data_IF_625455851120
#
_entry.id   IF_625455851120
#
_cell.length_a   1.000
_cell.length_b   1.000
_cell.length_c   1.000
_cell.angle_alpha   90.00
_cell.angle_beta   90.00
_cell.angle_gamma   90.00
#
_symmetry.space_group_name_H-M   'P 1'
#
loop_
_entity.id
_entity.type
_entity.pdbx_description
1 polymer ?
#
# COMPACT_ATOMS: atom_id res chain seq x y z
N UNK A 1 21.36 2.48 19.13
CA UNK A 1 19.92 1.98 18.70
C UNK A 1 18.72 2.27 19.63
N UNK A 2 18.88 1.64 21.27
CA UNK A 2 18.14 1.57 22.01
C UNK A 2 17.11 2.94 22.58
N UNK A 3 17.60 4.09 22.77
CA UNK A 3 17.38 5.64 23.18
C UNK A 3 16.70 6.45 22.05
N UNK A 4 16.89 6.53 21.00
CA UNK A 4 16.37 7.36 19.69
C UNK A 4 14.81 6.42 19.22
N UNK A 5 14.11 5.71 19.66
CA UNK A 5 13.37 4.58 19.08
C UNK A 5 12.09 5.20 19.64
N UNK A 6 12.26 5.60 20.53
CA UNK A 6 11.34 5.90 21.35
C UNK A 6 10.69 7.58 21.70
N UNK A 7 11.28 7.67 20.86
CA UNK A 7 11.15 9.70 21.24
C UNK A 7 9.55 10.01 20.66
N UNK A 8 8.95 9.73 19.32
CA UNK A 8 7.76 10.16 19.35
C UNK A 8 7.12 9.56 20.43
N UNK A 9 6.96 8.51 20.87
CA UNK A 9 6.27 8.24 22.00
C UNK A 9 5.91 9.16 23.08
N UNK A 10 6.92 10.13 23.57
CA UNK A 10 6.97 10.68 24.58
C UNK A 10 6.12 12.07 24.26
N UNK A 11 5.37 12.26 22.89
CA UNK A 11 4.26 12.92 22.48
C UNK A 11 2.89 12.68 23.07
N UNK A 12 2.22 12.94 23.43
CA UNK A 12 0.81 12.53 23.89
C UNK A 12 0.11 12.34 22.60
N UNK A 13 -0.10 13.05 21.21
CA UNK A 13 -0.66 12.97 20.61
C UNK A 13 -0.56 11.48 19.80
N UNK A 14 1.08 11.46 19.56
CA UNK A 14 1.42 9.97 18.55
C UNK A 14 1.08 8.85 19.03
N UNK A 15 1.49 9.28 21.16
CA UNK A 15 1.26 8.10 22.01
C UNK A 15 -0.19 7.48 21.79
N UNK A 16 -0.94 8.23 21.48
CA UNK A 16 -3.15 7.99 22.03
C UNK A 16 -2.96 7.74 20.21
N UNK A 17 -2.49 8.03 18.99
CA UNK A 17 -2.75 7.84 17.50
C UNK A 17 -2.03 6.57 17.11
N UNK A 18 -1.20 6.45 17.77
CA UNK A 18 -0.33 5.08 16.85
C UNK A 18 -1.46 4.31 17.43
N UNK A 19 -1.82 3.77 18.91
CA UNK A 19 -2.93 2.28 19.11
C UNK A 19 -4.13 2.57 17.80
N UNK A 20 -4.27 3.73 17.91
CA UNK A 20 -5.65 3.90 16.20
C UNK A 20 -5.57 3.34 15.35
N UNK A 21 -4.21 4.03 14.84
CA UNK A 21 -3.50 3.59 13.70
C UNK A 21 -3.31 2.11 13.83
N UNK A 22 -2.64 1.23 14.64
CA UNK A 22 -2.39 0.30 14.50
C UNK A 22 -3.91 -0.93 14.31
N UNK A 23 -4.96 -0.67 15.09
CA UNK A 23 -5.88 -1.52 15.84
C UNK A 23 -6.57 -1.17 13.80
N UNK A 24 -6.74 -0.08 13.55
CA UNK A 24 -7.13 -0.01 11.89
C UNK A 24 -6.91 -0.46 10.80
N UNK A 25 -5.31 -0.52 11.10
CA UNK A 25 -4.58 -1.33 10.04
C UNK A 25 -4.29 -2.82 10.33
N UNK A 26 -5.20 -3.33 11.21
CA UNK A 26 -5.13 -4.97 11.45
C UNK A 26 -6.49 -4.96 11.04
N UNK A 27 -8.07 -4.10 11.60
CA UNK A 27 -9.23 -4.52 11.10
C UNK A 27 -9.10 -4.38 9.54
N UNK A 28 -8.53 -3.60 8.78
CA UNK A 28 -8.31 -4.00 7.40
C UNK A 28 -7.97 -5.07 6.67
N UNK A 29 -7.27 -5.13 7.58
CA UNK A 29 -5.98 -6.47 6.65
C UNK A 29 -7.05 -8.10 7.28
N UNK A 30 -7.39 -7.99 8.19
CA UNK A 30 -8.59 -9.36 8.56
C UNK A 30 -9.42 -9.14 7.43
N UNK A 31 -10.18 -7.87 7.50
CA UNK A 31 -11.53 -8.06 6.89
C UNK A 31 -11.27 -8.16 4.67
N UNK A 32 -9.64 -7.57 4.45
CA UNK A 32 -9.76 -7.90 3.29
C UNK A 32 -9.35 -9.24 3.47
N UNK A 33 -9.07 -9.94 3.86
CA UNK A 33 -8.48 -11.48 3.67
C UNK A 33 -10.10 -12.12 3.92
N UNK A 34 -10.81 -12.32 4.87
CA UNK A 34 -11.79 -12.76 5.45
C UNK A 34 -13.10 -12.63 4.29
N UNK A 35 -13.19 -11.13 4.09
CA UNK A 35 -14.34 -11.52 2.91
C UNK A 35 -13.85 -11.39 1.63
N UNK A 36 -12.55 -11.29 1.14
CA UNK A 36 -12.21 -11.94 -0.25
C UNK A 36 -12.14 -13.07 -0.29
N UNK A 37 -12.22 -14.48 0.53
CA UNK A 37 -11.91 -15.52 1.17
C UNK A 37 -13.42 -15.85 0.83
N UNK A 38 -14.55 -15.20 1.57
CA UNK A 38 -16.36 -15.46 1.33
C UNK A 38 -16.55 -15.03 0.44
N UNK A 39 -16.12 -14.41 -0.59
CA UNK A 39 -16.56 -13.98 -1.93
C UNK A 39 -16.31 -15.08 -2.85
N UNK A 40 -15.00 -15.77 -2.82
CA UNK A 40 -15.07 -16.41 -3.23
C UNK A 40 -15.23 -18.50 -3.12
N UNK A 41 -15.46 -17.98 -1.73
CA UNK A 41 -16.72 -19.10 -1.74
C UNK A 41 -17.79 -20.02 -1.61
N UNK A 42 -18.70 -18.39 -1.90
CA UNK A 42 -19.92 -18.16 -1.88
C UNK A 42 -20.24 -18.45 -3.08
N UNK A 43 -19.69 -17.81 -4.24
CA UNK A 43 -19.72 -17.55 -5.62
C UNK A 43 -19.05 -18.36 -6.40
N UNK A 44 -17.44 -19.35 -5.84
CA UNK A 44 -16.94 -19.67 -6.62
C UNK A 44 -16.62 -19.51 -8.37
N UNK A 45 -16.66 -17.43 -8.07
CA UNK A 45 -16.09 -16.64 -9.04
C UNK A 45 -15.25 -16.04 -8.95
N UNK A 46 -14.00 -16.42 -9.70
CA UNK A 46 -12.75 -15.04 -9.66
C UNK A 46 -12.67 -13.67 -9.78
N UNK A 47 -13.93 -13.56 -10.85
CA UNK A 47 -14.54 -12.30 -11.21
C UNK A 47 -15.12 -11.38 -10.30
N UNK A 48 -16.48 -12.33 -9.71
CA UNK A 48 -16.26 -11.89 -8.05
C UNK A 48 -15.40 -10.99 -7.32
N UNK A 49 -14.54 -12.29 -6.93
CA UNK A 49 -13.14 -11.79 -6.04
C UNK A 49 -12.41 -10.62 -6.42
N UNK A 50 -12.17 -10.45 -7.86
CA UNK A 50 -11.77 -9.62 -8.33
C UNK A 50 -12.36 -7.70 -8.56
N UNK A 51 -13.87 -8.19 -8.46
CA UNK A 51 -14.71 -6.81 -8.48
C UNK A 51 -14.40 -6.49 -6.82
N UNK A 52 -14.97 -7.35 -6.13
CA UNK A 52 -14.41 -7.46 -4.71
C UNK A 52 -13.25 -6.04 -4.38
N UNK A 53 -12.12 -6.89 -4.76
CA UNK A 53 -10.67 -6.15 -4.38
C UNK A 53 -10.28 -4.93 -5.50
N UNK A 54 -10.82 -4.65 -6.39
CA UNK A 54 -11.11 -3.25 -7.00
C UNK A 54 -12.20 -2.82 -6.35
N UNK A 55 -13.35 -2.65 -5.80
CA UNK A 55 -13.99 -1.73 -5.06
C UNK A 55 -13.72 -1.18 -3.85
N UNK A 56 -12.58 -1.78 -3.22
CA UNK A 56 -12.07 -1.16 -2.19
C UNK A 56 -10.52 -0.31 -2.51
N UNK A 57 -10.59 0.42 -3.74
CA UNK A 57 -9.41 1.67 -4.10
C UNK A 57 -10.38 2.47 -4.80
N UNK A 58 -11.67 2.43 -4.93
CA UNK A 58 -12.86 3.29 -5.81
C UNK A 58 -12.83 4.43 -5.25
N UNK A 59 -12.08 5.08 -3.92
CA UNK A 59 -11.69 6.19 -3.52
C UNK A 59 -10.71 7.18 -3.61
N UNK A 60 -9.84 5.81 -4.78
CA UNK A 60 -8.37 6.68 -5.18
C UNK A 60 -8.72 8.04 -5.47
N UNK A 61 -9.40 8.00 -6.76
CA UNK A 61 -10.56 9.20 -7.71
C UNK A 61 -10.62 10.10 -6.54
N UNK A 62 -11.54 10.03 -5.97
CA UNK A 62 -11.54 11.11 -4.29
C UNK A 62 -11.28 11.76 -3.45
N UNK A 63 -9.84 10.78 -2.94
CA UNK A 63 -9.16 11.18 -2.40
C UNK A 63 -8.63 12.49 -1.45
N UNK A 64 -7.87 13.21 -3.31
CA UNK A 64 -7.94 14.54 -2.95
C UNK A 64 -8.98 15.50 -2.66
N UNK A 65 -9.94 15.38 -2.41
CA UNK A 65 -11.35 16.02 -1.84
C UNK A 65 -11.41 15.69 -0.34
N UNK A 66 -11.09 14.45 -0.03
CA UNK A 66 -10.71 14.27 1.74
C UNK A 66 -9.58 15.34 1.96
N UNK A 67 -8.78 15.39 1.51
CA UNK A 67 -7.60 16.47 2.11
C UNK A 67 -8.77 17.71 2.71
N UNK A 68 -8.77 18.19 1.12
CA UNK A 68 -9.50 19.46 1.41
C UNK A 68 -9.88 19.96 2.47
N UNK A 69 -11.38 18.50 2.73
CA UNK A 69 -12.50 18.32 3.48
C UNK A 69 -11.80 18.42 5.29
N UNK A 70 -10.57 17.55 5.12
CA UNK A 70 -9.58 17.54 6.37
C UNK A 70 -8.85 18.57 6.65
N UNK A 71 -8.57 19.61 5.87
CA UNK A 71 -8.16 20.77 5.97
C UNK A 71 -9.28 22.04 6.28
N UNK A 72 -10.74 21.61 6.57
CA UNK A 72 -11.84 22.45 6.65
C UNK A 72 -12.47 22.20 8.38
N UNK A 73 -12.46 20.67 8.33
CA UNK A 73 -12.99 20.40 9.32
C UNK A 73 -12.27 19.68 10.82
N UNK A 74 -10.35 19.52 10.07
CA UNK A 74 -9.20 18.69 10.54
C UNK A 74 -9.38 17.30 10.83
N UNK A 75 -7.99 16.99 10.49
CA UNK A 75 -7.56 15.60 10.00
C UNK A 75 -8.15 14.70 11.68
N UNK A 76 -8.03 14.82 12.63
CA UNK A 76 -8.73 14.58 13.47
C UNK A 76 -10.11 13.85 13.46
N UNK A 77 -10.99 14.95 13.66
CA UNK A 77 -12.22 14.70 13.05
C UNK A 77 -12.55 13.95 12.16
N UNK A 78 -12.06 14.28 11.01
CA UNK A 78 -12.21 13.49 9.51
C UNK A 78 -12.41 12.05 9.74
N UNK A 79 -10.71 11.66 10.39
CA UNK A 79 -10.43 10.55 11.02
C UNK A 79 -11.42 10.04 11.82
N UNK A 80 -12.02 10.30 12.74
CA UNK A 80 -12.98 10.09 13.44
C UNK A 80 -14.34 9.67 12.87
N UNK A 81 -14.67 10.82 12.07
CA UNK A 81 -15.98 10.31 10.91
C UNK A 81 -15.75 8.93 10.58
N UNK A 82 -14.40 8.75 9.64
CA UNK A 82 -14.19 7.51 8.82
C UNK A 82 -14.35 6.82 9.56
N UNK A 83 -13.30 6.41 11.12
CA UNK A 83 -13.45 5.12 12.02
C UNK A 83 -14.99 4.97 12.63
N UNK A 84 -15.80 5.84 12.78
CA UNK A 84 -17.30 5.24 12.93
C UNK A 84 -17.68 4.82 11.66
N UNK A 85 -17.67 5.41 10.66
CA UNK A 85 -18.07 4.44 9.82
C UNK A 85 -17.77 3.19 9.11
N UNK A 86 -16.39 3.44 9.48
CA UNK A 86 -15.95 1.55 9.28
C UNK A 86 -16.55 0.97 10.59
N UNK A 87 -16.91 1.39 11.65
CA UNK A 87 -17.60 0.43 12.95
C UNK A 87 -19.10 -0.09 12.33
N UNK A 88 -19.43 1.03 12.16
CA UNK A 88 -20.83 0.99 10.99
C UNK A 88 -20.97 0.05 10.50
N UNK A 89 -19.93 -0.21 9.24
CA UNK A 89 -20.03 -1.26 8.43
C UNK A 89 -19.26 -2.67 8.69
N UNK A 90 -18.48 -2.62 9.47
CA UNK A 90 -18.29 -4.01 10.29
C UNK A 90 -19.08 -4.27 11.14
N UNK A 91 -19.95 -3.67 11.73
CA UNK A 91 -21.38 -3.98 12.63
C UNK A 91 -22.09 -4.51 11.81
N UNK A 92 -22.84 -3.98 10.48
CA UNK A 92 -23.42 -4.10 9.42
C UNK A 92 -23.29 -5.81 9.18
N UNK A 93 -21.79 -5.73 8.70
CA UNK A 93 -21.59 -7.50 8.19
C UNK A 93 -21.99 -8.56 9.63
N UNK A 94 -20.66 -7.63 10.61
CA UNK A 94 -21.54 -8.53 11.78
C UNK A 94 -22.86 -9.11 12.01
N UNK A 95 -23.78 -8.02 12.03
CA UNK A 95 -25.36 -8.33 12.17
C UNK A 95 -25.85 -9.20 11.14
N UNK A 96 -25.43 -9.38 9.89
CA UNK A 96 -25.90 -9.80 9.11
C UNK A 96 -25.51 -11.54 8.93
N UNK A 97 -24.32 -11.48 9.01
CA UNK A 97 -23.29 -13.14 9.40
C UNK A 97 -23.91 -14.31 10.44
N UNK A 98 -24.35 -13.26 11.72
CA UNK A 98 -25.36 -13.89 12.56
C UNK A 98 -26.09 -14.34 12.65
N UNK A 99 -26.95 -12.80 11.59
CA UNK A 99 -28.35 -13.69 11.01
C UNK A 99 -28.72 -14.71 9.95
N UNK A 100 -27.22 -15.05 9.78
CA UNK A 100 -27.52 -16.05 8.81
C UNK A 100 -27.92 -15.38 6.79
N UNK A 101 -27.89 -13.66 6.82
CA UNK A 101 -28.28 -13.09 5.95
C UNK A 101 -27.34 -12.54 4.94
N UNK A 102 -25.95 -13.40 4.91
CA UNK A 102 -25.07 -12.18 4.81
C UNK A 102 -24.79 -12.89 3.31
N UNK A 103 -24.59 -12.31 2.36
CA UNK A 103 -24.51 -12.19 0.63
C UNK A 103 -23.75 -11.88 -0.03
N UNK A 104 -23.01 -12.03 -0.92
CA UNK A 104 -22.03 -11.78 -2.51
C UNK A 104 -22.50 -10.26 -2.33
N UNK A 105 -23.58 -10.18 -2.61
CA UNK A 105 -24.22 -8.42 -2.93
C UNK A 105 -23.59 -7.73 -1.92
N UNK A 106 -24.43 -7.62 -0.51
CA UNK A 106 -23.53 -7.23 0.69
C UNK A 106 -22.87 -6.57 1.14
N UNK A 107 -21.96 -7.69 0.28
CA UNK A 107 -19.70 -7.59 0.45
C UNK A 107 -19.63 -6.74 -0.43
N UNK A 108 -19.95 -6.86 -1.33
CA UNK A 108 -19.41 -6.04 -2.52
C UNK A 108 -20.00 -4.18 -2.85
N UNK A 109 -21.06 -4.15 -1.70
CA UNK A 109 -21.59 -2.90 -1.33
C UNK A 109 -20.97 -2.37 -0.49
N UNK A 110 -20.41 -3.40 0.59
CA UNK A 110 -19.39 -2.83 1.70
C UNK A 110 -18.39 -2.07 1.38
N UNK A 111 -17.51 -3.37 0.54
CA UNK A 111 -16.21 -3.10 -0.39
C UNK A 111 -16.15 -1.75 -0.99
N UNK A 112 -17.25 -0.98 -2.11
CA UNK A 112 -17.21 -0.21 -2.51
C UNK A 112 -17.60 0.92 -1.74
N UNK A 113 -18.56 1.39 -0.50
CA UNK A 113 -18.41 1.78 0.88
C UNK A 113 -17.27 2.27 1.52
N UNK A 114 -16.56 1.56 1.40
CA UNK A 114 -15.36 0.82 2.22
C UNK A 114 -13.92 1.96 1.70
N UNK A 115 -14.17 1.24 0.42
CA UNK A 115 -13.57 1.39 -0.91
C UNK A 115 -13.55 2.94 -1.21
N UNK A 116 -14.90 3.69 -1.11
CA UNK A 116 -14.99 5.22 -1.06
C UNK A 116 -13.63 6.09 -0.15
N UNK A 117 -13.34 5.10 1.14
CA UNK A 117 -13.09 6.57 1.95
C UNK A 117 -12.14 5.96 2.52
N UNK A 118 -11.16 4.18 2.46
CA UNK A 118 -10.09 3.73 2.94
C UNK A 118 -9.01 4.16 2.38
N UNK A 119 -8.74 4.81 0.72
CA UNK A 119 -7.49 5.47 0.47
C UNK A 119 -7.15 6.56 1.04
N UNK A 120 -7.85 7.30 1.40
CA UNK A 120 -8.18 8.40 1.73
C UNK A 120 -7.58 8.56 3.60
N UNK A 121 -7.29 7.68 4.61
CA UNK A 121 -7.14 7.32 5.43
C UNK A 121 -5.69 7.68 5.80
N UNK A 122 -4.86 7.16 5.31
CA UNK A 122 -3.33 6.92 4.99
C UNK A 122 -2.60 8.67 4.80
N UNK A 123 -3.37 9.02 4.06
CA UNK A 123 -3.21 10.09 3.72
C UNK A 123 -3.30 11.43 5.11
N UNK A 124 -4.25 11.43 5.58
CA UNK A 124 -5.19 11.82 6.51
C UNK A 124 -4.34 11.33 8.38
N UNK A 125 -4.19 10.21 8.02
CA UNK A 125 -2.94 9.89 9.18
C UNK A 125 -1.82 10.57 9.27
N UNK A 126 -0.92 10.31 8.09
CA UNK A 126 -0.02 11.48 7.76
C UNK A 126 -0.04 12.62 8.80
N UNK A 127 -1.03 13.36 7.92
CA UNK A 127 -1.12 14.84 8.16
C UNK A 127 -1.79 15.12 9.48
N UNK A 128 -2.54 14.37 10.30
CA UNK A 128 -2.37 14.16 11.87
C UNK A 128 -1.31 14.29 12.37
N UNK A 129 0.10 13.05 12.27
CA UNK A 129 1.10 13.19 12.94
C UNK A 129 1.81 14.77 12.30
N UNK A 130 2.04 15.01 11.25
CA UNK A 130 2.28 15.85 11.26
C UNK A 130 2.48 16.97 11.49
N UNK A 131 0.72 17.33 11.97
CA UNK A 131 0.28 18.55 12.91
C UNK A 131 0.87 18.17 14.52
N UNK A 132 0.70 16.71 14.80
CA UNK A 132 0.51 16.63 16.32
C UNK A 132 2.55 16.75 16.61
N UNK A 133 3.61 16.17 15.67
CA UNK A 133 4.77 15.72 15.79
C UNK A 133 5.32 16.99 15.67
N UNK A 134 6.74 17.43 16.38
CA UNK A 134 7.62 17.91 16.23
C UNK A 134 8.84 17.92 15.02
N UNK A 135 9.09 18.80 14.32
CA UNK A 135 9.74 18.46 13.03
C UNK A 135 11.37 17.30 12.98
N UNK A 136 11.48 17.63 14.17
CA UNK A 136 13.13 16.83 14.54
C UNK A 136 12.70 15.34 14.45
N UNK A 137 11.41 15.10 15.06
CA UNK A 137 10.89 13.42 15.43
C UNK A 137 10.29 13.38 14.30
N UNK A 138 9.14 13.97 13.40
CA UNK A 138 8.58 13.46 12.14
C UNK A 138 9.02 12.33 11.66
N UNK A 139 10.31 12.28 11.07
CA UNK A 139 10.88 11.25 10.22
C UNK A 139 10.48 10.00 10.75
N UNK A 140 10.87 9.68 12.25
CA UNK A 140 10.74 8.55 12.92
C UNK A 140 9.20 8.58 13.42
N UNK A 141 8.65 9.29 13.42
CA UNK A 141 7.07 8.87 13.37
C UNK A 141 6.78 8.18 12.81
N UNK A 142 6.59 8.54 11.20
CA UNK A 142 6.46 7.93 10.35
C UNK A 142 7.11 7.04 9.68
N UNK A 143 8.24 6.45 10.07
CA UNK A 143 9.19 5.40 10.24
C UNK A 143 7.87 3.98 11.13
N UNK A 144 7.75 4.49 12.19
CA UNK A 144 6.83 3.49 13.24
C UNK A 144 6.05 3.50 12.86
N UNK A 145 5.34 4.09 12.17
CA UNK A 145 3.64 3.88 11.35
C UNK A 145 3.85 3.28 10.16
N UNK A 146 5.00 3.16 9.46
CA UNK A 146 5.06 2.22 8.50
C UNK A 146 5.48 0.76 8.60
N UNK A 147 6.19 1.15 9.31
CA UNK A 147 6.46 -0.28 10.00
C UNK A 147 4.96 -0.96 10.67
N UNK A 148 4.20 -0.68 11.50
CA UNK A 148 3.37 -1.10 12.34
C UNK A 148 2.11 -1.29 11.10
N UNK A 149 2.09 -0.54 9.84
CA UNK A 149 1.48 -1.16 8.83
C UNK A 149 1.73 -2.01 8.21
N UNK A 150 3.24 -2.19 7.81
CA UNK A 150 3.42 -3.78 7.70
C UNK A 150 3.33 -5.12 8.54
N UNK A 151 3.64 -4.69 9.80
CA UNK A 151 3.43 -5.62 10.47
C UNK A 151 2.18 -6.06 10.98
N UNK A 152 1.15 -4.91 10.64
CA UNK A 152 -0.31 -4.60 10.67
C UNK A 152 -0.80 -6.02 9.91
N UNK A 153 -0.20 -6.15 8.58
CA UNK A 153 -0.21 -7.21 7.08
C UNK A 153 -0.26 -8.49 7.56
N UNK A 154 0.94 -8.89 8.48
CA UNK A 154 1.38 -10.09 8.58
C UNK A 154 0.33 -10.37 9.79
N UNK A 155 0.30 -9.78 10.53
CA UNK A 155 -0.63 -9.97 12.30
C UNK A 155 -2.01 -10.07 11.60
N UNK A 156 -2.74 -9.12 10.57
CA UNK A 156 -3.80 -9.23 10.58
C UNK A 156 -4.51 -10.14 9.69
N UNK A 157 -3.48 -10.48 8.91
CA UNK A 157 -3.52 -11.92 7.85
C UNK A 157 -3.67 -13.48 8.61
N UNK A 158 -3.09 -13.35 9.53
CA UNK A 158 -2.79 -14.72 10.21
C UNK A 158 -3.59 -14.67 11.33
N UNK A 159 -4.39 -13.43 12.06
CA UNK A 159 -5.17 -13.25 13.16
C UNK A 159 -6.54 -13.28 12.27
N UNK A 160 -6.71 -12.86 11.18
CA UNK A 160 -7.96 -13.03 10.64
C UNK A 160 -8.48 -14.23 10.03
N UNK A 161 -7.29 -15.10 9.31
CA UNK A 161 -7.70 -16.50 9.19
C UNK A 161 -7.79 -17.28 10.20
N UNK A 162 -7.01 -17.16 11.55
CA UNK A 162 -7.05 -17.69 12.53
C UNK A 162 -8.87 -17.63 13.51
N UNK A 163 -9.14 -16.72 13.32
CA UNK A 163 -10.12 -15.98 14.34
C UNK A 163 -11.58 -16.47 13.39
N UNK A 164 -11.72 -16.59 11.84
CA UNK A 164 -12.92 -17.18 10.62
C UNK A 164 -12.60 -18.97 11.06
N UNK A 165 -11.27 -19.33 11.58
CA UNK A 165 -11.21 -20.49 11.47
C UNK A 165 -11.98 -21.12 12.75
N UNK A 166 -11.75 -20.37 13.67
CA UNK A 166 -12.35 -21.03 15.23
C UNK A 166 -13.63 -20.19 15.39
N UNK A 167 -14.08 -19.04 14.94
CA UNK A 167 -15.11 -18.43 15.67
C UNK A 167 -16.34 -18.66 14.33
N UNK A 168 -15.77 -18.88 13.13
CA UNK A 168 -16.88 -18.37 12.19
C UNK A 168 -16.78 -16.25 11.82
N UNK A 169 -17.41 -16.42 10.85
CA UNK A 169 -17.72 -15.29 10.16
C UNK A 169 -17.90 -13.90 10.66
N UNK A 170 -19.56 -14.23 11.38
CA UNK A 170 -19.81 -13.44 12.65
C UNK A 170 -19.05 -12.88 13.89
N UNK A 171 -18.91 -13.55 14.46
CA UNK A 171 -17.79 -13.46 15.58
C UNK A 171 -16.93 -12.99 15.63
N UNK A 172 -15.99 -13.45 13.99
CA UNK A 172 -14.81 -12.56 13.65
C UNK A 172 -14.99 -10.91 13.69
N UNK A 173 -16.49 -11.05 12.85
CA UNK A 173 -16.90 -9.17 12.82
C UNK A 173 -17.06 -8.40 13.64
N UNK A 174 -17.44 -9.03 14.77
CA UNK A 174 -17.55 -8.23 15.84
C UNK A 174 -15.99 -7.91 16.48
N UNK A 175 -15.13 -8.82 16.59
CA UNK A 175 -13.60 -8.50 17.03
C UNK A 175 -13.10 -7.66 15.79
N UNK A 176 -13.63 -7.02 14.36
CA UNK A 176 -12.86 -6.12 13.91
C UNK A 176 -14.02 -4.71 14.09
N UNK A 177 -15.04 -4.92 14.21
CA UNK A 177 -15.94 -3.86 15.03
C UNK A 177 -15.00 -3.19 16.21
N UNK A 178 -14.60 -3.94 17.47
CA UNK A 178 -14.29 -3.60 18.31
C UNK A 178 -13.01 -2.56 18.01
N UNK A 179 -11.83 -3.47 17.04
CA UNK A 179 -10.99 -2.52 16.64
C UNK A 179 -11.28 -1.16 16.50
N UNK A 180 -12.10 -0.93 15.38
CA UNK A 180 -12.70 -0.03 14.95
C UNK A 180 -13.24 1.03 15.92
N UNK A 181 -13.82 0.66 16.56
CA UNK A 181 -14.44 0.87 17.79
C UNK A 181 -13.45 1.83 19.10
N UNK A 182 -12.43 0.90 19.18
CA UNK A 182 -11.17 1.17 19.96
C UNK A 182 -10.40 2.39 18.90
N UNK A 183 -10.28 2.32 17.86
CA UNK A 183 -9.67 3.26 17.18
C UNK A 183 -10.14 4.84 16.88
N UNK A 184 -11.71 4.89 16.58
CA UNK A 184 -12.26 5.81 17.22
C UNK A 184 -12.34 6.57 18.42
N UNK A 185 -12.08 5.45 19.79
CA UNK A 185 -11.90 6.26 20.86
C UNK A 185 -10.57 6.80 21.44
N UNK A 186 -9.62 6.06 20.69
CA UNK A 186 -8.22 6.27 20.80
C UNK A 186 -7.97 8.11 19.79
N UNK A 187 -8.72 7.79 18.42
CA UNK A 187 -8.45 9.02 17.45
C UNK A 187 -9.62 10.53 18.22
N UNK A 188 -10.63 9.99 18.85
CA UNK A 188 -11.17 11.41 19.20
C UNK A 188 -10.16 11.74 20.80
N UNK A 189 -9.21 11.07 21.61
CA UNK A 189 -8.50 11.51 22.55
C UNK A 189 -7.41 11.70 22.37
N UNK A 190 -7.01 11.81 20.81
CA UNK A 190 -5.79 12.59 20.31
C UNK A 190 -5.93 14.02 20.74
N UNK A 191 -4.87 15.04 20.83
CA UNK A 191 -4.69 16.62 22.08
C UNK A 191 -4.23 16.97 20.08
N UNK A 192 -4.80 17.77 19.50
CA UNK A 192 -4.40 18.89 18.50
C UNK A 192 -4.13 20.08 18.80
N UNK A 193 -3.48 20.66 18.24
CA UNK A 193 -3.07 22.20 18.64
C UNK A 193 -4.21 23.38 17.85
N UNK A 194 -4.67 24.34 18.62
CA UNK A 194 -5.61 24.92 17.06
C UNK A 194 -5.08 25.28 16.38
N UNK A 195 -5.54 25.39 14.81
CA UNK A 195 -5.36 25.88 14.01
C UNK A 195 -5.29 27.22 13.15
N UNK A 196 -4.31 26.88 12.51
CA UNK A 196 -3.79 28.19 11.29
C UNK A 196 -4.56 27.86 10.16
N UNK A 197 -5.65 28.76 9.85
CA UNK A 197 -6.46 28.83 8.26
C UNK A 197 -5.64 29.02 7.39
N UNK A 198 -5.44 27.32 6.76
CA UNK A 198 -4.39 27.72 5.04
C UNK A 198 -5.76 28.15 4.03
N UNK A 199 -4.93 29.03 3.18
CA UNK A 199 -6.33 29.29 2.22
C UNK A 199 -6.33 28.02 1.82
N UNK A 200 -7.64 28.62 1.00
CA UNK A 200 -8.24 27.47 0.24
C UNK A 200 -7.46 27.44 -1.31
N UNK A 201 -6.56 26.60 -1.86
CA UNK A 201 -6.27 26.20 -2.53
C UNK A 201 -7.09 25.22 -3.78
N UNK A 202 -7.24 25.64 -5.05
CA UNK A 202 -7.75 24.40 -5.86
C UNK A 202 -7.40 23.37 -6.08
N UNK A 203 -7.75 22.42 -5.78
CA UNK A 203 -7.32 20.97 -5.74
C UNK A 203 -7.01 20.42 -7.36
N UNK A 204 -7.74 21.26 -8.19
CA UNK A 204 -7.70 20.76 -9.58
C UNK A 204 -6.54 21.60 -9.96
N UNK A 205 -5.92 22.75 -9.90
CA UNK A 205 -4.92 23.41 -10.22
C UNK A 205 -3.47 23.15 -9.83
N UNK A 206 -3.62 22.29 -8.28
CA UNK A 206 -2.71 21.67 -7.74
C UNK A 206 -2.38 20.20 -8.22
N UNK A 207 -3.56 19.54 -9.14
CA UNK A 207 -3.13 18.40 -9.62
C UNK A 207 -2.49 18.37 -10.99
N UNK A 208 -3.17 19.51 -11.76
CA UNK A 208 -2.57 20.12 -12.81
C UNK A 208 -1.11 20.51 -13.11
N UNK A 209 -1.04 21.16 -12.10
CA UNK A 209 0.30 21.95 -11.65
C UNK A 209 1.45 20.30 -10.82
N UNK A 210 1.14 19.88 -10.49
CA UNK A 210 1.87 18.12 -10.47
C UNK A 210 1.94 17.75 -11.62
N UNK A 211 1.01 17.54 -12.48
CA UNK A 211 1.25 16.87 -13.66
C UNK A 211 2.56 16.95 -14.79
N UNK A 212 2.19 18.61 -14.85
CA UNK A 212 2.78 19.26 -15.59
C UNK A 212 4.62 19.66 -15.47
N UNK A 213 5.06 19.74 -13.95
CA UNK A 213 5.97 19.25 -13.30
C UNK A 213 6.83 17.74 -13.47
N UNK A 214 5.73 16.59 -13.13
CA UNK A 214 6.14 15.34 -13.44
C UNK A 214 6.76 15.05 -14.74
N UNK A 215 5.55 15.87 -15.92
CA UNK A 215 5.86 15.31 -17.43
C UNK A 215 6.84 16.07 -18.35
N UNK A 216 7.36 17.02 -16.44
CA UNK A 216 8.90 18.02 -17.53
C UNK A 216 9.72 17.25 -16.93
N UNK A 217 10.12 16.55 -16.04
CA UNK A 217 10.60 16.00 -15.11
C UNK A 217 11.21 14.10 -15.93
N UNK A 218 11.73 13.62 -16.59
CA UNK A 218 12.09 12.74 -16.87
C UNK A 218 12.00 11.28 -16.28
N UNK A 219 12.80 11.28 -14.74
CA UNK A 219 12.93 10.72 -13.97
C UNK A 219 11.55 10.49 -13.38
N UNK A 220 10.97 11.60 -12.90
CA UNK A 220 9.36 11.53 -12.21
C UNK A 220 8.37 10.79 -13.29
N UNK A 221 8.52 11.09 -14.72
CA UNK A 221 7.79 10.66 -15.42
C UNK A 221 7.91 8.82 -15.57
N UNK A 222 9.10 8.78 -15.68
CA UNK A 222 9.56 7.50 -15.75
C UNK A 222 8.80 6.38 -14.07
N UNK A 223 9.01 7.38 -12.77
CA UNK A 223 8.78 6.28 -11.79
C UNK A 223 7.22 6.70 -11.87
N UNK A 224 6.44 7.40 -12.32
CA UNK A 224 5.04 7.42 -12.59
C UNK A 224 4.48 6.22 -13.06
N UNK A 225 5.13 6.30 -14.27
CA UNK A 225 4.63 5.13 -15.26
C UNK A 225 4.84 4.08 -14.74
N UNK A 226 6.25 3.64 -14.23
CA UNK A 226 6.39 2.16 -13.84
C UNK A 226 5.62 1.92 -12.31
N UNK A 227 5.11 2.80 -11.41
CA UNK A 227 4.21 2.83 -10.47
C UNK A 227 3.00 2.16 -10.70
N UNK A 228 2.49 3.35 -11.81
CA UNK A 228 0.87 2.67 -12.73
C UNK A 228 1.20 1.13 -12.99
N UNK A 229 2.13 0.68 -13.71
CA UNK A 229 2.27 -0.67 -14.08
C UNK A 229 2.62 -1.67 -13.39
N UNK A 230 3.42 -1.60 -12.17
CA UNK A 230 3.45 -2.24 -10.98
C UNK A 230 2.23 -2.84 -10.55
N UNK A 231 1.17 -1.88 -10.00
CA UNK A 231 -0.12 -1.41 -10.12
C UNK A 231 -1.11 -2.37 -10.83
N UNK A 232 -0.75 -2.24 -11.96
CA UNK A 232 -1.35 -2.87 -12.95
C UNK A 232 -1.09 -4.33 -13.49
N UNK A 233 -0.08 -4.60 -13.15
CA UNK A 233 0.20 -6.12 -13.70
C UNK A 233 1.15 -6.59 -12.35
N UNK A 234 1.41 -6.45 -11.74
CA UNK A 234 2.11 -7.34 -10.77
C UNK A 234 1.59 -7.65 -9.12
N UNK A 235 0.53 -6.21 -8.90
CA UNK A 235 -0.14 -6.20 -7.96
C UNK A 235 -1.65 -6.79 -7.43
N UNK A 236 -2.02 -7.11 -8.87
CA UNK A 236 -3.54 -7.63 -8.90
C UNK A 236 -3.14 -9.50 -8.43
N UNK A 237 -1.70 -9.84 -8.54
CA UNK A 237 -1.25 -11.36 -8.44
C UNK A 237 -1.00 -11.47 -6.68
N UNK A 238 -0.23 -10.35 -5.62
CA UNK A 238 -0.12 -10.64 -4.86
C UNK A 238 -1.25 -9.44 -3.90
N UNK A 239 -1.91 -9.22 -4.35
CA UNK A 239 -2.75 -8.31 -3.43
C UNK A 239 -4.27 -8.86 -3.44
N UNK A 240 -5.12 -9.45 -4.39
CA UNK A 240 -6.29 -9.52 -4.99
C UNK A 240 -6.54 -10.72 -5.45
N UNK A 241 -5.67 -11.79 -6.07
CA UNK A 241 -5.91 -12.95 -6.16
C UNK A 241 -5.30 -14.37 -4.97
N UNK A 242 -4.65 -14.07 -4.25
CA UNK A 242 -4.06 -15.03 -2.91
C UNK A 242 -5.32 -15.79 -3.11
N UNK A 243 -6.59 -15.02 -2.31
CA UNK A 243 -7.56 -16.10 -2.12
C UNK A 243 -7.50 -17.00 -3.06
N UNK A 244 -8.21 -16.66 -4.62
CA UNK A 244 -7.91 -17.72 -5.63
C UNK A 244 -6.90 -18.80 -5.88
N UNK A 245 -5.52 -18.49 -5.45
CA UNK A 245 -4.25 -19.03 -5.62
C UNK A 245 -4.25 -20.11 -4.50
N UNK A 246 -4.31 -19.58 -3.53
CA UNK A 246 -4.41 -20.29 -1.97
C UNK A 246 -5.96 -21.76 -2.46
N UNK A 247 -7.17 -21.40 -2.88
CA UNK A 247 -8.32 -22.25 -3.08
C UNK A 247 -7.84 -22.90 -3.86
N UNK A 248 -7.71 -22.70 -5.30
CA UNK A 248 -8.36 -23.35 -6.49
C UNK A 248 -7.17 -23.75 -6.96
N UNK A 249 -5.84 -23.18 -6.99
CA UNK A 249 -4.56 -23.82 -7.55
C UNK A 249 -3.71 -24.59 -6.11
N UNK A 250 -3.90 -24.43 -4.77
CA UNK A 250 -3.27 -24.89 -3.88
C UNK A 250 -3.94 -26.00 -3.27
N UNK A 251 -5.40 -26.25 -3.52
CA UNK A 251 -6.24 -26.50 -2.41
C UNK A 251 -6.08 -26.38 -0.83
N UNK A 252 -5.51 -24.97 -0.71
CA UNK A 252 -5.39 -25.00 0.74
C UNK A 252 -6.69 -24.35 1.36
N UNK A 253 -6.45 -24.17 2.90
CA UNK A 253 -7.72 -23.84 3.27
C UNK A 253 -6.94 -22.01 3.67
N UNK A 254 -7.97 -21.10 4.59
CA UNK A 254 -8.20 -19.82 5.09
C UNK A 254 -6.66 -19.79 6.19
N UNK A 255 -6.31 -21.02 6.66
CA UNK A 255 -4.87 -20.67 7.28
C UNK A 255 -3.93 -20.81 6.19
N UNK A 256 -3.89 -21.90 5.60
CA UNK A 256 -2.74 -21.60 4.44
C UNK A 256 -3.01 -20.31 3.49
N UNK A 257 -4.26 -19.23 3.42
CA UNK A 257 -4.17 -18.11 2.94
C UNK A 257 -3.19 -17.15 3.63
N UNK A 258 -3.66 -16.84 5.19
CA UNK A 258 -3.29 -16.32 6.45
C UNK A 258 -1.32 -16.66 5.55
N UNK A 259 -1.20 -17.85 5.76
CA UNK A 259 0.40 -18.00 6.06
C UNK A 259 1.04 -17.40 4.47
N UNK A 260 -0.08 -18.03 3.32
CA UNK A 260 0.62 -16.87 2.04
C UNK A 260 0.72 -15.57 1.95
N UNK A 261 -0.06 -14.96 2.46
CA UNK A 261 0.14 -13.25 2.50
C UNK A 261 1.07 -13.19 3.46
N UNK A 262 1.45 -13.61 4.51
CA UNK A 262 2.53 -13.57 6.23
C UNK A 262 3.63 -13.68 5.17
N UNK A 263 3.63 -14.88 4.11
CA UNK A 263 5.25 -15.00 3.65
C UNK A 263 5.45 -13.33 2.45
N UNK A 264 4.53 -13.25 1.79
CA UNK A 264 4.73 -12.16 1.24
C UNK A 264 4.92 -11.15 1.88
N UNK A 265 4.36 -10.28 2.85
CA UNK A 265 4.21 -9.56 3.71
C UNK A 265 5.92 -9.51 4.54
N UNK A 266 5.91 -10.63 5.20
CA UNK A 266 7.51 -11.13 5.39
C UNK A 266 9.00 -10.99 4.57
N UNK A 267 8.87 -11.34 3.20
CA UNK A 267 9.44 -11.12 2.10
C UNK A 267 9.82 -9.60 2.01
N UNK A 268 8.77 -8.71 2.36
CA UNK A 268 8.58 -7.30 1.64
C UNK A 268 9.21 -6.60 3.12
N UNK A 269 8.95 -7.13 4.42
CA UNK A 269 9.80 -6.70 5.67
C UNK A 269 11.33 -6.51 5.59
N UNK A 270 11.78 -8.03 5.20
CA UNK A 270 12.55 -8.19 4.75
C UNK A 270 13.81 -7.44 3.90
N UNK A 271 12.86 -7.50 2.63
CA UNK A 271 13.81 -6.69 2.00
C UNK A 271 13.92 -4.93 2.16
N UNK A 272 12.81 -4.35 2.49
CA UNK A 272 12.39 -3.37 3.22
C UNK A 272 13.78 -2.88 4.22
N UNK A 273 14.23 -3.91 5.02
CA UNK A 273 15.51 -4.01 6.08
C UNK A 273 16.42 -3.62 5.07
N UNK A 274 16.63 -5.10 4.19
CA UNK A 274 18.25 -4.43 3.41
C UNK A 274 18.72 -3.44 2.72
N UNK A 275 17.17 -2.85 2.40
CA UNK A 275 17.16 -1.67 1.03
C UNK A 275 17.54 -0.44 2.25
N UNK A 276 17.24 -0.46 3.80
CA UNK A 276 17.18 0.71 4.39
C UNK A 276 18.44 0.39 4.61
N UNK A 277 19.27 -0.60 5.34
CA UNK A 277 20.61 -0.81 5.57
C UNK A 277 21.60 -0.85 4.43
N UNK A 278 21.34 -0.84 3.37
CA UNK A 278 22.17 -0.46 2.22
C UNK A 278 22.08 0.60 1.22
N UNK A 279 20.99 1.83 1.66
CA UNK A 279 20.96 3.33 1.99
C UNK A 279 21.56 3.59 0.60
N UNK A 280 22.18 4.50 0.95
CA UNK A 280 23.26 5.37 -0.12
C UNK A 280 24.26 4.53 -0.76
N UNK A 281 24.21 3.39 -1.00
CA UNK A 281 24.91 2.90 -1.73
C UNK A 281 23.99 2.09 -3.24
N UNK A 282 22.76 2.02 -3.06
CA UNK A 282 21.99 1.36 -3.98
C UNK A 282 21.42 2.87 -4.47
N UNK A 283 21.86 2.71 -6.79
CA UNK A 283 21.86 3.60 -7.10
C UNK A 283 19.93 3.11 -7.41
N UNK A 284 19.32 4.42 -6.69
CA UNK A 284 17.74 4.56 -7.03
C UNK A 284 17.01 3.79 -8.35
N UNK A 285 17.46 4.46 -9.26
CA UNK A 285 16.74 3.86 -10.62
C UNK A 285 16.93 2.85 -10.83
N UNK A 286 18.42 2.95 -11.13
CA UNK A 286 18.79 1.20 -11.30
C UNK A 286 18.43 0.26 -10.50
N UNK A 287 17.73 -0.12 -8.74
CA UNK A 287 17.60 -0.91 -8.81
C UNK A 287 16.46 -1.16 -9.02
N UNK A 288 14.93 0.02 -8.79
CA UNK A 288 13.97 0.08 -9.64
C UNK A 288 13.53 -0.52 -10.50
N UNK A 289 14.46 -0.56 -11.35
CA UNK A 289 14.01 -0.98 -13.04
C UNK A 289 14.55 -2.38 -13.39
N UNK A 290 15.87 -2.87 -12.24
CA UNK A 290 15.96 -4.54 -11.98
C UNK A 290 15.26 -4.87 -11.72
N UNK A 291 15.24 -4.59 -10.45
CA UNK A 291 13.68 -5.62 -9.26
C UNK A 291 12.15 -5.71 -9.97
N UNK A 292 11.94 -4.59 -10.72
CA UNK A 292 10.89 -4.63 -11.19
C UNK A 292 10.59 -5.91 -12.28
N UNK A 293 11.91 -6.09 -13.05
CA UNK A 293 12.48 -6.84 -14.09
C UNK A 293 12.79 -8.20 -13.57
N UNK A 294 13.10 -7.89 -12.28
CA UNK A 294 13.00 -9.55 -11.72
C UNK A 294 11.67 -9.96 -10.92
N UNK A 295 10.79 -9.11 -10.51
CA UNK A 295 9.39 -9.12 -9.75
C UNK A 295 8.54 -10.22 -10.84
N UNK A 296 8.40 -9.39 -12.17
CA UNK A 296 7.61 -10.16 -12.80
C UNK A 296 7.84 -11.50 -13.52
N UNK A 297 9.13 -12.31 -13.88
CA UNK A 297 9.28 -13.49 -14.09
C UNK A 297 9.07 -13.92 -12.58
N UNK A 298 9.40 -13.89 -11.52
CA UNK A 298 9.19 -14.35 -10.62
C UNK A 298 7.70 -14.94 -10.40
N UNK A 299 6.52 -13.67 -10.67
CA UNK A 299 5.58 -13.59 -10.83
C UNK A 299 5.08 -15.32 -12.18
N UNK A 300 5.43 -15.05 -13.00
CA UNK A 300 4.96 -15.74 -13.94
C UNK A 300 5.96 -17.43 -13.37
N UNK A 301 6.63 -17.63 -12.81
CA UNK A 301 7.20 -18.48 -11.81
C UNK A 301 6.39 -19.21 -11.08
N UNK A 302 5.63 -18.37 -10.15
CA UNK A 302 4.37 -18.46 -9.23
C UNK A 302 3.53 -19.31 -10.05
N UNK A 303 3.16 -18.81 -11.04
CA UNK A 303 1.94 -19.20 -11.54
C UNK A 303 2.04 -20.15 -12.28
N UNK A 304 3.18 -20.98 -12.60
CA UNK A 304 3.29 -22.49 -13.10
C UNK A 304 3.38 -23.26 -11.27
N UNK A 305 3.33 -23.09 -10.28
CA UNK A 305 3.85 -23.95 -9.19
C UNK A 305 2.63 -24.24 -8.53
N UNK A 306 2.51 -25.67 -8.63
CA UNK A 306 1.88 -26.36 -7.75
C UNK A 306 1.57 -26.52 -6.27
N UNK A 307 2.63 -26.49 -6.11
CA UNK A 307 3.24 -27.29 -4.69
C UNK A 307 3.05 -26.10 -3.57
N UNK A 308 1.97 -26.23 -2.33
CA UNK A 308 1.92 -24.45 -1.48
C UNK A 308 2.72 -24.39 -0.92
N UNK A 309 3.60 -24.94 -0.57
CA UNK A 309 5.12 -24.85 0.26
C UNK A 309 6.13 -23.97 -0.37
N UNK A 310 6.66 -24.28 -1.92
CA UNK A 310 7.26 -23.71 -2.87
C UNK A 310 6.32 -22.58 -3.16
N UNK A 311 5.22 -22.11 -3.70
CA UNK A 311 4.55 -21.27 -3.94
C UNK A 311 4.65 -20.00 -2.55
N UNK A 312 4.86 -20.52 -1.45
CA UNK A 312 5.05 -20.08 0.08
C UNK A 312 6.22 -19.34 -0.06
N UNK A 313 7.69 -20.07 -0.57
CA UNK A 313 8.83 -19.29 -0.87
C UNK A 313 8.83 -18.40 -1.86
N UNK A 314 8.19 -18.74 -3.03
CA UNK A 314 8.09 -17.85 -4.03
C UNK A 314 7.89 -16.31 -3.31
N UNK A 315 6.52 -16.19 -2.61
CA UNK A 315 6.37 -15.17 -2.17
C UNK A 315 7.15 -14.32 -1.03
N UNK A 316 7.74 -15.11 -0.54
CA UNK A 316 8.49 -14.18 0.24
C UNK A 316 9.62 -14.04 -0.60
N UNK A 317 10.13 -14.09 -1.64
CA UNK A 317 11.09 -13.70 -2.71
C UNK A 317 10.14 -13.01 -3.80
N UNK A 318 9.28 -12.75 -3.93
CA UNK A 318 8.42 -11.73 -4.39
C UNK A 318 8.11 -10.46 -3.73
N UNK A 319 7.92 -10.56 -2.34
CA UNK A 319 7.76 -9.64 -1.53
C UNK A 319 9.10 -9.14 -1.16
N UNK A 320 10.55 -9.62 -1.10
CA UNK A 320 11.37 -9.05 -1.06
C UNK A 320 12.00 -7.76 -2.37
N UNK A 321 11.51 -8.93 -3.37
CA UNK A 321 12.38 -8.11 -4.89
C UNK A 321 11.41 -6.73 -4.49
N UNK A 322 10.11 -7.15 -4.57
CA UNK A 322 8.78 -5.83 -4.34
C UNK A 322 9.60 -4.61 -3.57
N UNK A 323 10.52 -5.02 -2.86
CA UNK A 323 10.91 -3.95 -1.84
C UNK A 323 12.04 -3.05 -2.54
N UNK A 324 12.45 -3.36 -3.10
CA UNK A 324 13.92 -3.29 -4.04
C UNK A 324 13.13 -2.45 -5.00
N UNK A 325 11.75 -2.37 -5.70
CA UNK A 325 11.25 -1.68 -6.33
C UNK A 325 10.74 -0.65 -6.04
N UNK A 326 9.77 -0.27 -4.42
CA UNK A 326 8.59 0.50 -4.02
C UNK A 326 9.58 1.49 -3.03
N UNK A 327 10.71 0.80 -2.30
CA UNK A 327 11.65 1.93 -1.55
C UNK A 327 12.36 3.28 -2.47
N UNK A 328 12.90 2.54 -3.70
CA UNK A 328 13.66 3.81 -4.10
C UNK A 328 12.83 4.60 -5.73
N UNK A 329 11.62 4.04 -5.97
CA UNK A 329 10.80 5.31 -6.31
C UNK A 329 10.14 5.78 -5.87
N UNK A 330 9.97 5.71 -4.20
CA UNK A 330 9.34 7.21 -3.83
C UNK A 330 11.01 7.65 -3.20
N UNK A 331 12.11 7.42 -3.44
CA UNK A 331 13.32 8.08 -3.13
C UNK A 331 13.33 9.01 -4.55
N UNK A 332 13.16 8.23 -5.63
CA UNK A 332 13.13 9.25 -6.52
C UNK A 332 12.02 10.21 -6.56
N UNK A 333 10.86 9.71 -6.58
CA UNK A 333 9.57 10.79 -5.99
C UNK A 333 10.12 12.14 -5.30
N UNK A 334 10.96 12.16 -4.03
CA UNK A 334 11.20 12.64 -3.06
C UNK A 334 12.40 13.75 -3.65
N UNK A 335 13.36 12.85 -3.86
CA UNK A 335 14.45 13.40 -3.82
C UNK A 335 14.40 14.32 -5.61
N UNK A 336 13.65 14.17 -6.68
CA UNK A 336 13.79 14.93 -8.08
C UNK A 336 12.66 16.05 -8.03
N UNK A 337 12.06 16.18 -7.00
CA UNK A 337 10.64 16.84 -6.58
C UNK A 337 11.36 18.30 -5.61
N UNK A 338 10.98 19.45 -6.48
CA UNK A 338 11.35 20.76 -5.60
C UNK A 338 10.61 20.19 -3.99
N UNK A 339 10.50 21.01 -3.21
CA UNK A 339 9.57 21.12 -1.91
C UNK A 339 8.16 21.89 -2.33
N UNK A 340 8.14 22.76 -2.84
CA UNK A 340 6.86 23.03 -3.52
C UNK A 340 5.88 22.21 -4.03
N UNK A 341 6.57 21.23 -4.74
CA UNK A 341 5.74 20.09 -5.45
C UNK A 341 5.41 19.12 -4.78
N UNK A 342 6.41 18.73 -3.72
CA UNK A 342 6.47 17.46 -3.35
C UNK A 342 4.66 17.08 -2.59
N UNK A 343 3.63 17.61 -2.49
CA UNK A 343 2.69 17.33 -2.09
C UNK A 343 1.54 17.11 -3.08
N UNK A 344 1.80 17.40 -4.23
CA UNK A 344 1.28 17.64 -5.38
C UNK A 344 1.61 16.54 -6.57
N UNK A 345 3.24 15.90 -6.36
CA UNK A 345 3.73 15.00 -6.81
C UNK A 345 3.13 13.68 -6.19
N UNK A 346 3.76 13.74 -4.93
CA UNK A 346 2.56 12.71 -4.10
C UNK A 346 0.85 12.46 -4.07
N UNK A 347 0.16 13.28 -4.62
CA UNK A 347 -0.48 13.16 -4.73
C UNK A 347 -0.92 12.65 -6.40
N UNK A 348 -0.36 12.61 -6.86
CA UNK A 348 -0.34 12.20 -8.76
C UNK A 348 0.30 11.04 -8.46
N UNK A 349 0.97 10.40 -7.55
CA UNK A 349 1.43 9.26 -7.10
C UNK A 349 0.38 8.26 -6.79
N UNK A 350 -0.61 8.82 -5.59
CA UNK A 350 -2.49 8.06 -5.28
C UNK A 350 -2.89 7.53 -6.81
N UNK A 351 -2.87 8.54 -7.57
CA UNK A 351 -3.49 7.96 -8.99
C UNK A 351 -2.80 7.01 -9.92
N UNK A 352 -1.46 6.66 -9.66
CA UNK A 352 -0.71 5.28 -10.16
C UNK A 352 -1.37 4.22 -9.68
N UNK A 353 -1.73 4.20 -7.97
CA UNK A 353 -2.44 3.36 -7.58
C UNK A 353 -3.42 2.55 -8.27
N UNK A 354 -4.25 3.71 -9.25
CA UNK A 354 -5.71 3.58 -10.23
C UNK A 354 -4.91 2.14 -10.55
N UNK A 355 -4.15 1.72 -10.99
CA UNK A 355 -3.72 0.54 -12.32
C UNK A 355 -3.88 -0.90 -11.26
N UNK A 356 -4.04 -0.13 -10.16
CA UNK A 356 -4.52 -1.89 -9.56
C UNK A 356 -6.15 -2.53 -9.59
N UNK A 357 -7.04 -1.51 -9.42
CA UNK A 357 -8.34 -1.97 -9.36
C UNK A 357 -8.57 -2.30 -11.63
N UNK A 358 -7.76 -1.48 -11.76
CA UNK A 358 -8.16 -1.77 -13.73
C UNK A 358 -7.09 -3.25 -13.44
N UNK A 359 -6.50 -3.30 -13.29
CA UNK A 359 -5.53 -4.85 -13.14
C UNK A 359 -6.18 -5.44 -12.64
N UNK A 360 -6.89 -5.35 -11.29
CA UNK A 360 -7.77 -6.61 -10.96
C UNK A 360 -9.24 -7.06 -11.90
N UNK A 361 -9.94 -5.93 -12.41
CA UNK A 361 -10.84 -6.07 -13.21
C UNK A 361 -10.54 -6.61 -14.48
N UNK A 362 -9.18 -6.70 -15.27
CA UNK A 362 -9.13 -7.23 -16.45
C UNK A 362 -8.17 -8.48 -15.83
N UNK A 363 -8.05 -9.14 -14.62
CA UNK A 363 -7.30 -10.16 -14.46
C UNK A 363 -8.45 -11.34 -14.34
N UNK A 364 -9.65 -11.11 -13.57
CA UNK A 364 -11.15 -11.99 -13.33
C UNK A 364 -11.53 -12.54 -15.09
N UNK A 365 -11.68 -12.15 -15.55
CA UNK A 365 -12.50 -12.05 -16.71
C UNK A 365 -10.93 -12.96 -17.59
N UNK A 366 -9.72 -12.51 -17.75
CA UNK A 366 -8.91 -13.15 -18.31
C UNK A 366 -8.49 -14.43 -17.68
N UNK A 367 -8.49 -14.79 -16.17
CA UNK A 367 -8.36 -16.42 -15.53
C UNK A 367 -9.42 -17.05 -16.05
N UNK A 368 -10.65 -16.71 -16.32
CA UNK A 368 -11.86 -17.15 -16.31
C UNK A 368 -11.62 -18.13 -17.82
N UNK A 369 -11.21 -16.97 -18.93
CA UNK A 369 -10.79 -17.27 -19.75
C UNK A 369 -9.42 -18.56 -20.47
N UNK A 370 -8.53 -17.77 -19.78
CA UNK A 370 -6.71 -18.46 -19.91
C UNK A 370 -6.31 -19.19 -19.01
N UNK A 371 -7.51 -19.37 -17.68
CA UNK A 371 -6.68 -19.70 -16.84
C UNK A 371 -6.01 -19.42 -15.93
N UNK A 372 -5.74 -19.59 -14.39
CA UNK A 372 -4.73 -18.34 -13.57
C UNK A 372 -3.25 -18.52 -14.32
N UNK A 373 -2.80 -19.78 -15.25
CA UNK A 373 -1.32 -19.88 -15.35
C UNK A 373 -1.05 -18.85 -16.70
N UNK A 374 -2.00 -19.09 -17.56
CA UNK A 374 -2.51 -18.22 -18.60
C UNK A 374 -2.10 -16.39 -18.65
N UNK A 375 -3.31 -16.28 -17.79
CA UNK A 375 -3.31 -14.81 -17.15
C UNK A 375 -2.53 -14.11 -16.59
N UNK A 376 -1.85 -15.01 -15.63
CA UNK A 376 -0.77 -14.42 -14.79
C UNK A 376 0.48 -13.73 -15.75
N UNK A 377 0.54 -15.10 -16.32
CA UNK A 377 1.76 -15.13 -17.32
C UNK A 377 2.03 -13.39 -18.28
N UNK A 378 0.73 -13.42 -18.84
CA UNK A 378 0.57 -12.54 -19.53
C UNK A 378 0.39 -11.35 -19.14
N UNK A 379 0.08 -11.18 -18.13
CA UNK A 379 0.01 -9.93 -17.62
C UNK A 379 1.54 -9.38 -16.92
N UNK A 380 2.56 -10.67 -16.01
CA UNK A 380 2.98 -10.74 -16.48
C UNK A 380 4.37 -10.06 -17.14
N UNK A 381 4.35 -11.03 -18.51
CA UNK A 381 5.06 -10.58 -19.81
C UNK A 381 4.63 -9.39 -20.65
N UNK A 382 3.61 -8.57 -20.16
CA UNK A 382 3.15 -7.28 -20.69
C UNK A 382 3.87 -6.54 -19.56
N UNK A 383 3.35 -6.69 -18.22
CA UNK A 383 5.00 -6.04 -17.06
C UNK A 383 6.36 -5.80 -17.66
N UNK A 384 6.50 -6.99 -17.61
CA UNK A 384 8.04 -6.56 -18.18
C UNK A 384 8.28 -6.57 -19.31
N UNK A 385 7.82 -6.79 -20.21
CA UNK A 385 8.17 -6.01 -22.00
C UNK A 385 8.08 -4.25 -21.59
N UNK A 386 6.74 -3.53 -20.66
CA UNK A 386 6.35 -2.09 -20.81
C UNK A 386 8.01 -1.68 -19.91
N UNK A 387 8.07 -2.59 -18.86
CA UNK A 387 9.15 -1.88 -17.60
C UNK A 387 10.87 -2.08 -18.66
N UNK A 388 10.95 -3.12 -19.70
CA UNK A 388 11.71 -2.87 -20.19
C UNK A 388 12.78 -1.98 -21.23
N UNK A 389 11.00 -1.51 -21.83
CA UNK A 389 10.99 -0.28 -22.18
C UNK A 389 11.22 1.18 -22.02
N UNK A 390 10.31 1.23 -20.71
CA UNK A 390 10.89 2.50 -20.38
C UNK A 390 12.15 2.22 -19.18
N UNK A 391 12.48 1.68 -19.10
CA UNK A 391 13.79 1.23 -18.97
C UNK A 391 15.43 1.70 -19.72
N UNK A 392 14.95 1.21 -21.29
CA UNK A 392 15.70 1.49 -21.96
C UNK A 392 15.63 3.19 -22.60
N UNK A 393 14.04 3.59 -22.77
CA UNK A 393 13.76 4.79 -23.07
C UNK A 393 14.30 6.14 -21.98
N UNK A 394 14.82 5.74 -20.82
CA UNK A 394 14.86 6.72 -19.78
C UNK A 394 15.97 6.31 -19.24
N UNK A 395 16.83 5.42 -19.48
CA UNK A 395 18.04 4.69 -19.24
C UNK A 395 19.12 6.05 -18.88
N UNK A 396 19.30 7.42 -19.71
CA UNK A 396 20.30 8.13 -19.33
C UNK A 396 20.08 8.83 -18.60
N UNK A 397 18.46 9.13 -17.92
CA UNK A 397 18.09 9.56 -16.72
C UNK A 397 17.99 8.49 -15.31
N UNK A 398 17.61 7.40 -15.64
CA UNK A 398 17.68 6.49 -14.75
C UNK A 398 19.21 5.95 -13.87
N UNK A 399 20.12 6.05 -14.95
CA UNK A 399 21.42 5.16 -14.63
C UNK A 399 22.18 6.66 -15.21
N UNK A 400 22.53 7.48 -13.60
CA UNK A 400 23.32 8.16 -13.60
C UNK A 400 24.81 7.96 -13.89
N UNK A 401 25.81 8.18 -14.86
CA UNK A 401 27.37 7.69 -14.33
C UNK A 401 27.48 8.07 -12.92
N UNK A 402 27.96 7.15 -12.35
CA UNK A 402 28.89 7.91 -10.97
C UNK A 402 29.36 8.94 -11.10
N UNK A 403 29.27 9.97 -10.08
CA UNK A 403 30.07 11.24 -10.17
C UNK A 403 31.51 10.96 -9.96
N UNK A 404 32.19 11.01 -10.90
CA UNK A 404 33.97 10.96 -10.51
C UNK A 404 34.07 11.03 -9.19
N UNK A 405 34.55 10.34 -8.60
CA UNK A 405 35.02 10.58 -7.00
C UNK A 405 35.77 11.94 -6.90
N UNK A 406 35.53 12.65 -6.33
CA UNK A 406 36.53 14.12 -6.32
C UNK A 406 37.62 13.45 -5.58
N UNK A 407 38.57 13.59 -5.95
CA UNK A 407 39.54 13.38 -5.46
C UNK A 407 39.76 14.38 -4.55
N UNK A 408 39.81 14.10 -2.86
CA UNK A 408 40.41 15.40 -2.38
C UNK A 408 41.86 15.92 -2.45
N UNK A 409 42.43 16.10 -3.63
CA UNK A 409 43.84 16.57 -3.61
C UNK A 409 44.36 17.63 -5.21
N UNK A 410 43.42 18.53 -5.29
CA UNK A 410 44.48 19.80 -5.58
C UNK A 410 44.21 20.71 -4.64
N UNK A 411 45.05 20.82 -3.87
CA UNK A 411 45.53 21.64 -2.70
C UNK A 411 45.70 23.47 -3.60
N UNK A 412 45.53 24.57 -3.12
CA UNK A 412 45.78 25.80 -4.07
C UNK A 412 47.44 26.03 -4.25
N UNK A 413 47.61 25.52 -5.66
CA UNK A 413 49.16 26.11 -5.95
C UNK A 413 49.55 27.36 -5.37
N UNK A 414 51.23 27.55 -4.97
CA UNK A 414 51.11 28.68 -4.61
C UNK A 414 51.28 30.08 -5.00
N UNK A 415 50.90 31.24 -4.34
CA UNK A 415 50.65 32.45 -4.60
C UNK A 415 51.97 32.63 -5.40
N UNK A 416 51.94 33.83 -6.60
CA UNK A 416 53.17 34.47 -6.74
C UNK A 416 52.78 35.65 -6.81
N UNK A 417 53.67 36.16 -5.74
CA UNK A 417 54.20 37.21 -5.76
C UNK A 417 53.73 38.86 -6.15
#
# INVERSE_FOLDING_TARGET
LRAASLGPFRQPGFRRQWPADLATSWAFEIETLVLGWYILVETGSVVWLTAFASLQFLGTLVAPMFGVVGDRIGARRLLAMMRGFYAVQAAAIAAMALAGTLGPVQVLAVAALMGLVRPSDLGLRSTLIAVTMPPALMTQAMGISRCSADSARIVGALAGAGLVAALGIGPAYLVVTALYLASLACTLSVPVPPRVALAPASPWRELRDGYEHVRATPPLLATMLLAFLVNLAAFPTTGGLLPYVAREVYGIDRSGLGALVACFAGGALLGSLVVISRGAALAAGRSMVLSCLVWFPLLMVFAHVRDAAAGMALMVLVGFTQSFAMVPMTVILLRCTQDRYRGRVMGLRMLAVYGLPIGLLLSGPAIDRLGFTGATTLNAGFGMACTALVGLRWRRHLWPAAAPANHPGAGPGPGVG
#
